data_IF_132431462004
#
_entry.id   IF_132431462004
#
_cell.length_a   1.000
_cell.length_b   1.000
_cell.length_c   1.000
_cell.angle_alpha   90.00
_cell.angle_beta   90.00
_cell.angle_gamma   90.00
#
_symmetry.space_group_name_H-M   'P 1'
#
loop_
_entity.id
_entity.type
_entity.pdbx_description
1 polymer ?
#
# COMPACT_ATOMS: atom_id res chain seq x y z
N UNK A 1 -0.68 7.52 7.37
CA UNK A 1 -1.50 7.18 8.11
C UNK A 1 -3.29 7.78 7.96
N UNK A 2 -2.78 9.19 7.69
CA UNK A 2 -3.94 9.65 7.60
C UNK A 2 -5.22 9.77 6.14
N UNK A 3 -4.10 9.34 5.50
CA UNK A 3 -4.96 8.70 3.82
C UNK A 3 -5.47 7.30 3.76
N UNK A 4 -4.96 6.45 4.84
CA UNK A 4 -5.51 5.04 5.37
C UNK A 4 -6.63 5.41 5.52
N UNK A 5 -6.61 6.13 6.91
CA UNK A 5 -7.77 6.20 7.67
C UNK A 5 -8.94 6.66 7.07
N UNK A 6 -8.94 7.78 6.42
CA UNK A 6 -9.34 8.14 5.27
C UNK A 6 -10.05 7.65 4.43
N UNK A 7 -9.50 6.45 3.55
CA UNK A 7 -9.77 5.28 2.60
C UNK A 7 -10.58 4.22 3.13
N UNK A 8 -10.49 4.13 4.60
CA UNK A 8 -10.91 3.05 5.63
C UNK A 8 -12.34 3.42 5.70
N UNK A 9 -12.37 4.69 6.23
CA UNK A 9 -13.40 5.45 6.69
C UNK A 9 -14.99 5.80 5.45
N UNK A 10 -14.46 5.94 4.86
CA UNK A 10 -15.07 6.24 3.16
C UNK A 10 -15.82 4.34 2.57
N UNK A 11 -14.79 3.95 2.71
CA UNK A 11 -15.17 2.36 2.28
C UNK A 11 -16.53 1.92 3.54
N UNK A 12 -15.84 1.99 4.64
CA UNK A 12 -16.54 1.67 5.82
C UNK A 12 -18.18 2.33 5.50
N UNK A 13 -18.54 3.11 5.34
CA UNK A 13 -19.00 3.82 5.36
C UNK A 13 -20.07 3.65 4.32
N UNK A 14 -19.68 3.09 3.44
CA UNK A 14 -20.76 2.37 2.14
C UNK A 14 -21.15 0.86 3.05
N UNK A 15 -20.91 -0.01 3.77
CA UNK A 15 -21.46 -1.20 3.71
C UNK A 15 -22.68 -0.67 4.41
N UNK A 16 -23.84 -1.65 4.39
CA UNK A 16 -25.00 -1.48 4.74
C UNK A 16 -25.09 -1.75 6.24
N UNK A 17 -25.51 -1.06 6.90
CA UNK A 17 -25.85 -1.55 8.98
C UNK A 17 -26.48 -2.41 8.86
N UNK A 18 -27.32 -3.10 7.77
CA UNK A 18 -28.39 -4.69 8.34
C UNK A 18 -27.18 -5.56 8.31
N UNK A 19 -26.38 -5.59 7.86
CA UNK A 19 -25.34 -6.72 7.80
C UNK A 19 -24.56 -6.50 9.09
N UNK A 20 -24.74 -6.23 9.75
CA UNK A 20 -24.11 -5.42 11.28
C UNK A 20 -25.24 -6.22 12.50
N UNK A 21 -26.73 -5.49 12.00
CA UNK A 21 -27.79 -6.03 12.64
C UNK A 21 -28.01 -7.74 12.32
N UNK A 22 -27.99 -8.30 11.20
CA UNK A 22 -28.47 -9.78 10.94
C UNK A 22 -27.35 -10.59 11.95
N UNK A 23 -25.73 -9.98 11.33
CA UNK A 23 -24.85 -10.61 12.35
C UNK A 23 -25.57 -10.99 13.85
N UNK A 24 -25.53 -9.90 14.70
CA UNK A 24 -25.83 -9.23 16.03
C UNK A 24 -27.46 -10.53 15.86
N UNK A 25 -28.37 -10.56 15.39
CA UNK A 25 -29.81 -11.85 15.20
C UNK A 25 -28.88 -12.86 15.46
N UNK A 26 -28.37 -13.36 14.52
CA UNK A 26 -27.48 -14.74 14.52
C UNK A 26 -26.69 -14.86 15.63
N UNK A 27 -26.46 -13.72 16.96
CA UNK A 27 -26.02 -14.47 18.14
C UNK A 27 -24.23 -13.86 17.96
N UNK A 28 -23.83 -12.94 16.99
CA UNK A 28 -22.72 -12.82 16.44
C UNK A 28 -21.94 -11.84 17.87
N UNK A 29 -20.98 -12.15 18.61
CA UNK A 29 -20.31 -10.72 19.02
C UNK A 29 -20.07 -9.78 17.78
N UNK A 30 -19.63 -8.72 18.21
CA UNK A 30 -19.24 -7.64 17.50
C UNK A 30 -17.67 -7.40 16.78
N UNK A 31 -16.58 -8.57 17.96
CA UNK A 31 -15.53 -9.09 17.18
C UNK A 31 -15.89 -10.01 16.16
N UNK A 32 -16.64 -10.96 16.39
CA UNK A 32 -17.01 -12.07 15.61
C UNK A 32 -17.19 -11.47 14.35
N UNK A 33 -18.50 -10.58 14.55
CA UNK A 33 -18.82 -9.89 13.69
C UNK A 33 -17.48 -8.99 12.25
N UNK A 34 -16.73 -8.65 13.17
CA UNK A 34 -16.53 -7.73 11.87
C UNK A 34 -14.77 -8.44 11.59
N UNK A 35 -14.59 -9.40 12.21
CA UNK A 35 -13.60 -10.30 11.69
C UNK A 35 -13.41 -11.41 10.40
N UNK A 36 -15.21 -11.76 10.51
CA UNK A 36 -15.67 -12.94 9.79
C UNK A 36 -16.49 -12.67 8.86
N UNK A 37 -17.05 -11.41 8.64
CA UNK A 37 -18.11 -10.79 8.05
C UNK A 37 -17.19 -9.47 7.55
N UNK A 38 -17.12 -8.40 8.33
CA UNK A 38 -16.76 -6.65 7.55
C UNK A 38 -15.38 -6.55 6.99
N UNK A 39 -14.29 -7.41 8.28
CA UNK A 39 -12.97 -7.42 7.36
C UNK A 39 -13.02 -7.89 6.30
N UNK A 40 -13.33 -9.07 5.81
CA UNK A 40 -13.28 -10.10 4.42
C UNK A 40 -13.85 -8.81 3.46
N UNK A 41 -15.19 -8.39 3.68
CA UNK A 41 -16.07 -7.12 2.78
C UNK A 41 -14.74 -6.08 2.45
N UNK A 42 -13.36 -5.87 3.31
CA UNK A 42 -12.95 -4.29 3.21
C UNK A 42 -11.54 -5.11 2.86
N UNK A 43 -11.74 -6.28 2.01
CA UNK A 43 -10.56 -6.59 1.17
C UNK A 43 -10.01 -5.64 0.21
N UNK A 44 -10.95 -5.06 -0.76
CA UNK A 44 -10.54 -4.30 -1.58
C UNK A 44 -10.09 -2.97 -1.39
N UNK A 45 -10.44 -2.31 -0.70
CA UNK A 45 -9.80 -1.66 0.46
C UNK A 45 -8.58 -1.64 0.86
N UNK A 46 -8.21 -2.54 1.49
CA UNK A 46 -7.28 -3.24 2.14
C UNK A 46 -6.21 -3.34 1.23
N UNK A 47 -6.19 -3.71 0.28
CA UNK A 47 -5.17 -4.04 -0.91
C UNK A 47 -4.42 -2.47 -1.70
N UNK A 48 -5.63 -1.40 -1.75
CA UNK A 48 -6.05 -0.36 -2.44
C UNK A 48 -4.23 0.55 -0.99
N UNK A 49 -5.14 0.31 -0.23
CA UNK A 49 -4.28 1.13 1.09
C UNK A 49 -2.60 0.15 1.00
N UNK A 50 -3.03 -0.76 1.30
CA UNK A 50 -1.49 -1.74 1.21
C UNK A 50 -0.51 -0.81 0.07
N UNK A 51 -1.23 -1.00 -0.84
CA UNK A 51 -0.10 -0.95 -2.25
C UNK A 51 0.64 0.61 -2.41
N UNK A 52 -0.40 2.00 -2.08
CA UNK A 52 -0.31 2.63 -1.53
C UNK A 52 0.55 3.80 -0.76
N UNK A 53 0.82 2.83 0.48
CA UNK A 53 1.31 2.44 1.55
C UNK A 53 3.13 2.16 1.38
N UNK A 54 2.62 0.73 0.55
CA UNK A 54 4.15 0.14 0.26
C UNK A 54 4.86 1.23 -1.07
N UNK A 55 3.83 2.03 -1.83
CA UNK A 55 4.95 2.80 -3.26
C UNK A 55 5.11 3.60 -2.16
N UNK A 56 4.37 4.51 -1.15
CA UNK A 56 5.07 5.80 -0.53
C UNK A 56 6.34 5.39 0.45
N UNK A 57 6.36 4.02 1.62
CA UNK A 57 7.53 3.96 1.87
C UNK A 57 8.64 3.48 1.11
N UNK A 58 8.64 2.68 -0.25
CA UNK A 58 9.66 2.20 -1.28
C UNK A 58 10.30 3.56 -1.92
N UNK A 59 9.62 4.33 -2.03
CA UNK A 59 9.95 5.79 -2.85
C UNK A 59 10.54 6.78 -1.16
N UNK A 60 10.58 6.66 -0.07
CA UNK A 60 10.83 7.28 0.54
C UNK A 60 12.44 7.42 0.85
N UNK A 61 12.77 8.58 0.68
CA UNK A 61 14.19 9.23 0.23
C UNK A 61 14.72 9.69 1.64
N UNK A 62 13.98 10.88 2.21
CA UNK A 62 14.59 11.67 3.49
C UNK A 62 14.86 11.20 4.69
N UNK A 63 13.82 10.04 4.61
CA UNK A 63 13.53 9.52 6.37
C UNK A 63 14.97 8.47 6.18
N UNK A 64 15.05 7.89 5.09
CA UNK A 64 16.06 6.81 5.19
C UNK A 64 18.02 7.57 5.13
N UNK A 65 17.56 8.44 4.19
CA UNK A 65 19.27 9.21 4.03
C UNK A 65 19.34 9.85 5.47
N UNK A 66 18.67 10.41 6.17
CA UNK A 66 19.04 11.45 7.69
C UNK A 66 19.24 9.80 8.76
N UNK A 67 18.68 8.73 8.68
CA UNK A 67 18.59 7.60 9.75
C UNK A 67 19.54 6.60 9.58
N UNK A 68 19.45 6.15 8.22
CA UNK A 68 20.10 4.83 7.59
C UNK A 68 21.81 5.59 6.93
N UNK A 69 22.59 4.26 7.46
CA UNK A 69 24.09 4.30 7.48
C UNK A 69 24.52 3.55 6.23
N UNK A 70 25.63 3.96 5.36
CA UNK A 70 26.18 3.43 4.28
C UNK A 70 25.69 1.85 3.97
N UNK A 71 25.63 1.55 5.10
CA UNK A 71 25.48 -0.35 5.14
C UNK A 71 24.17 -1.05 4.94
N UNK A 72 23.23 0.08 5.40
CA UNK A 72 21.78 -0.27 5.81
C UNK A 72 20.61 0.23 5.19
N UNK A 73 21.30 1.12 3.90
CA UNK A 73 20.34 2.01 2.76
C UNK A 73 19.72 0.95 2.22
N UNK A 74 18.49 1.50 1.60
CA UNK A 74 17.71 1.05 1.05
C UNK A 74 18.12 0.98 -0.50
N UNK A 75 17.11 0.19 -1.38
CA UNK A 75 17.99 -0.06 -2.58
C UNK A 75 17.62 1.73 -3.53
N UNK A 76 16.19 2.20 -2.98
CA UNK A 76 16.18 3.27 -3.86
C UNK A 76 17.17 4.25 -3.92
N UNK A 77 17.39 4.36 -2.28
CA UNK A 77 18.51 5.11 -1.77
C UNK A 77 19.95 5.49 -1.94
N UNK A 78 20.41 3.76 -2.49
CA UNK A 78 21.57 3.34 -2.49
C UNK A 78 22.09 3.80 -4.34
N UNK A 79 20.93 4.02 -5.21
CA UNK A 79 20.73 4.48 -6.52
C UNK A 79 21.58 5.77 -6.64
N UNK A 80 21.08 6.53 -5.69
CA UNK A 80 22.16 7.80 -5.48
C UNK A 80 23.72 8.23 -5.37
N UNK A 81 24.42 6.59 -4.64
CA UNK A 81 25.57 7.05 -4.74
C UNK A 81 26.44 6.88 -6.49
N UNK A 82 25.53 6.64 -7.61
CA UNK A 82 26.03 6.45 -8.85
C UNK A 82 26.25 7.94 -9.64
N UNK A 83 25.53 8.86 -8.32
CA UNK A 83 25.36 10.16 -9.01
C UNK A 83 26.85 10.95 -8.17
N UNK A 84 27.44 10.83 -8.19
CA UNK A 84 28.94 11.45 -7.76
C UNK A 84 29.05 12.64 -8.22
N UNK A 85 29.80 13.41 -7.32
CA UNK A 85 30.02 14.81 -7.18
C UNK A 85 30.79 15.30 -8.64
N UNK A 86 31.76 13.95 -8.64
CA UNK A 86 32.83 14.30 -10.03
C UNK A 86 32.63 13.37 -11.06
N UNK A 87 32.06 12.18 -11.36
CA UNK A 87 31.98 11.40 -12.16
C UNK A 87 30.01 10.72 -12.17
N UNK A 88 29.47 10.59 -13.21
CA UNK A 88 28.30 9.73 -13.27
C UNK A 88 28.00 8.37 -13.73
N UNK A 89 28.43 7.75 -13.10
CA UNK A 89 28.17 6.09 -13.68
C UNK A 89 27.05 5.74 -14.44
N UNK A 90 26.49 6.56 -15.55
CA UNK A 90 25.06 6.29 -15.99
C UNK A 90 24.92 5.32 -16.51
N UNK A 91 25.47 3.89 -16.82
CA UNK A 91 25.50 2.40 -16.90
C UNK A 91 24.73 2.21 -15.72
N UNK A 92 25.34 2.26 -14.52
CA UNK A 92 25.27 1.62 -13.17
C UNK A 92 23.90 2.16 -12.40
N UNK A 93 24.07 3.57 -12.84
CA UNK A 93 22.64 4.22 -12.31
C UNK A 93 21.39 3.88 -12.79
N UNK A 94 21.45 3.64 -14.07
CA UNK A 94 20.43 3.45 -15.44
C UNK A 94 20.38 1.76 -14.75
N UNK A 95 21.12 0.75 -14.37
CA UNK A 95 20.85 -0.49 -13.65
C UNK A 95 20.31 -0.60 -12.54
N UNK A 96 20.64 0.34 -11.66
CA UNK A 96 20.16 0.39 -10.19
C UNK A 96 19.12 0.77 -10.27
N UNK A 97 18.55 1.92 -11.01
CA UNK A 97 16.93 2.15 -11.10
C UNK A 97 16.12 1.29 -11.32
N UNK A 98 17.00 0.30 -12.96
CA UNK A 98 16.16 -0.86 -13.26
C UNK A 98 15.62 -1.69 -12.43
N UNK A 99 16.77 -2.23 -11.76
CA UNK A 99 16.80 -2.92 -10.33
C UNK A 99 15.49 -2.60 -9.38
N UNK A 100 15.51 -0.93 -8.54
CA UNK A 100 14.88 -0.72 -7.61
C UNK A 100 13.53 -0.71 -8.41
N UNK A 101 13.07 -0.54 -9.54
CA UNK A 101 11.61 -0.82 -10.35
C UNK A 101 10.85 -1.99 -9.97
N UNK A 102 11.84 -3.09 -10.10
CA UNK A 102 11.34 -4.35 -10.23
C UNK A 102 10.83 -4.92 -9.00
N UNK A 103 10.96 -5.07 -7.57
CA UNK A 103 10.13 -5.21 -6.54
C UNK A 103 8.69 -4.47 -6.49
N UNK A 104 8.71 -2.95 -6.77
CA UNK A 104 7.24 -2.97 -6.54
C UNK A 104 6.23 -3.00 -7.85
N UNK A 105 7.17 -3.16 -8.90
CA UNK A 105 6.01 -4.07 -10.04
C UNK A 105 5.45 -5.19 -9.68
N UNK A 106 6.40 -6.32 -9.55
CA UNK A 106 5.78 -7.44 -8.67
C UNK A 106 4.98 -7.22 -7.56
N UNK A 107 4.54 -6.40 -7.04
CA UNK A 107 4.10 -6.32 -5.88
C UNK A 107 2.73 -5.42 -6.35
N UNK A 108 3.08 -4.13 -7.34
CA UNK A 108 1.51 -3.94 -8.01
C UNK A 108 0.81 -5.44 -9.01
N UNK A 109 1.71 -5.74 -9.42
CA UNK A 109 0.80 -7.11 -10.45
C UNK A 109 0.46 -8.34 -9.34
N UNK A 110 0.59 -8.47 -8.67
CA UNK A 110 0.22 -9.29 -7.61
C UNK A 110 -1.11 -8.68 -7.31
N UNK A 111 -1.43 -7.68 -6.54
CA UNK A 111 -2.65 -6.66 -5.96
C UNK A 111 -3.59 -6.11 -6.90
N UNK A 112 -3.09 -5.72 -8.44
CA UNK A 112 -3.99 -5.32 -9.59
C UNK A 112 -5.34 -5.62 -9.31
N UNK A 113 -5.30 -7.07 -9.58
CA UNK A 113 -7.04 -7.12 -9.50
C UNK A 113 -7.60 -6.76 -8.54
N UNK A 114 -7.22 -6.51 -7.09
CA UNK A 114 -8.23 -6.26 -5.49
C UNK A 114 -8.15 -5.01 -5.76
N UNK A 115 -7.04 -4.09 -6.51
CA UNK A 115 -7.29 -2.66 -6.74
C UNK A 115 -8.52 -2.65 -7.85
N UNK A 116 -8.62 -2.95 -8.89
CA UNK A 116 -9.12 -2.41 -9.64
C UNK A 116 -10.89 -2.58 -9.61
N UNK A 117 -11.06 -3.63 -8.80
CA UNK A 117 -12.09 -4.16 -7.60
C UNK A 117 -12.70 -3.12 -6.64
N UNK A 118 -11.56 -2.82 -6.54
CA UNK A 118 -11.85 -1.31 -4.86
C UNK A 118 -12.11 0.12 -5.89
N UNK A 119 -11.67 0.23 -7.10
CA UNK A 119 -11.70 1.62 -7.43
C UNK A 119 -13.62 1.58 -8.15
N UNK A 120 -13.54 0.67 -8.63
CA UNK A 120 -15.13 0.63 -9.17
C UNK A 120 -16.71 0.55 -8.42
N UNK A 121 -16.52 0.11 -6.85
CA UNK A 121 -17.52 0.17 -6.18
C UNK A 121 -17.52 1.65 -5.26
N UNK A 122 -16.22 2.04 -5.74
CA UNK A 122 -16.39 3.91 -4.73
C UNK A 122 -16.58 4.84 -6.15
N UNK A 123 -16.98 4.51 -7.44
CA UNK A 123 -16.98 5.24 -8.57
C UNK A 123 -18.40 5.33 -8.91
N UNK A 124 -19.13 4.39 -8.58
CA UNK A 124 -20.45 4.08 -9.12
C UNK A 124 -21.80 4.55 -7.82
N UNK A 125 -21.67 5.91 -8.07
CA UNK A 125 -23.09 6.48 -7.77
C UNK A 125 -24.06 7.00 -8.06
#
# INVERSE_FOLDING_TARGET
VALSTFLYHGFISTIPTEIDEAASIDGASDMVAFWKIIFPMMRPITATVAIINALWIWNDFLLPRLVLTRETQTLPLSTYLFFGQYSIEYGQAMAGLALAVIPIVIFYLILQRQFISGISQGAVK
#
